data_IF_682872674476
#
_entry.id   IF_682872674476
#
_cell.length_a   1.000
_cell.length_b   1.000
_cell.length_c   1.000
_cell.angle_alpha   90.00
_cell.angle_beta   90.00
_cell.angle_gamma   90.00
#
_symmetry.space_group_name_H-M   'P 1'
#
loop_
_entity.id
_entity.type
_entity.pdbx_description
1 polymer ?
#
# COMPACT_ATOMS: atom_id res chain seq x y z
N UNK A 1 -22.60 14.05 -36.30
CA UNK A 1 -21.35 12.90 -36.64
C UNK A 1 -21.82 11.94 -35.65
N UNK A 2 -22.14 11.39 -35.45
CA UNK A 2 -23.03 9.83 -34.71
C UNK A 2 -21.55 8.67 -34.55
N UNK A 3 -20.77 8.93 -33.55
CA UNK A 3 -20.15 7.95 -32.99
C UNK A 3 -20.67 6.35 -33.08
N UNK A 4 -20.02 5.23 -33.30
CA UNK A 4 -20.54 3.64 -33.71
C UNK A 4 -20.65 3.34 -32.35
N UNK A 5 -21.27 2.68 -32.10
CA UNK A 5 -21.36 1.28 -30.72
C UNK A 5 -20.52 0.25 -31.05
N UNK A 6 -19.50 0.23 -29.54
CA UNK A 6 -18.82 -0.94 -29.38
C UNK A 6 -19.33 -2.09 -29.52
N UNK A 7 -18.96 -3.36 -30.62
CA UNK A 7 -20.14 -4.32 -30.04
C UNK A 7 -19.42 -5.54 -29.50
N UNK A 8 -20.57 -5.51 -28.38
CA UNK A 8 -20.43 -6.29 -27.11
C UNK A 8 -20.68 -7.81 -27.90
N UNK A 9 -19.40 -8.67 -28.21
CA UNK A 9 -19.91 -10.01 -28.67
C UNK A 9 -20.05 -10.71 -27.18
N UNK A 10 -21.35 -11.25 -27.06
CA UNK A 10 -22.04 -12.36 -26.09
C UNK A 10 -22.50 -13.40 -26.51
N UNK A 11 -21.22 -14.48 -25.83
CA UNK A 11 -21.67 -15.76 -26.15
C UNK A 11 -22.79 -16.52 -25.15
N UNK A 12 -23.22 -17.84 -25.44
CA UNK A 12 -24.59 -17.65 -24.40
C UNK A 12 -24.43 -18.88 -23.20
N UNK A 13 -24.10 -18.02 -21.91
CA UNK A 13 -23.99 -18.26 -20.39
C UNK A 13 -23.79 -16.50 -19.74
N UNK A 14 -24.98 -16.08 -19.53
CA UNK A 14 -24.98 -15.11 -19.07
C UNK A 14 -24.66 -14.16 -17.61
N UNK A 15 -23.10 -15.28 -17.10
CA UNK A 15 -22.08 -14.56 -16.34
C UNK A 15 -20.93 -13.93 -16.61
N UNK A 16 -20.85 -12.59 -16.40
CA UNK A 16 -19.27 -11.85 -16.23
C UNK A 16 -18.71 -12.87 -16.09
N UNK A 17 -17.96 -13.45 -17.16
CA UNK A 17 -16.50 -13.47 -17.07
C UNK A 17 -15.60 -12.52 -16.33
N UNK A 18 -15.17 -12.45 -14.94
CA UNK A 18 -13.87 -11.64 -14.52
C UNK A 18 -12.73 -12.18 -15.17
N UNK A 19 -12.10 -12.12 -15.71
CA UNK A 19 -10.92 -12.74 -16.69
C UNK A 19 -10.00 -11.61 -16.24
N UNK A 20 -10.31 -11.14 -15.30
CA UNK A 20 -8.77 -10.08 -14.28
C UNK A 20 -8.96 -10.64 -13.26
N UNK A 21 -7.61 -10.19 -12.85
CA UNK A 21 -6.78 -10.35 -11.16
C UNK A 21 -7.77 -9.20 -10.28
N UNK A 22 -8.47 -9.46 -9.14
CA UNK A 22 -8.72 -8.65 -8.65
C UNK A 22 -7.67 -7.29 -8.28
N UNK A 23 -8.12 -6.12 -8.56
CA UNK A 23 -7.36 -5.08 -8.30
C UNK A 23 -6.86 -4.34 -6.55
N UNK A 24 -5.94 -3.56 -6.80
CA UNK A 24 -6.11 -3.16 -4.99
C UNK A 24 -7.16 -2.30 -4.72
N UNK A 25 -7.78 -1.46 -6.06
CA UNK A 25 -8.65 -0.82 -6.08
C UNK A 25 -10.10 -0.88 -5.65
N UNK A 26 -10.16 -2.31 -5.77
CA UNK A 26 -11.94 -2.83 -5.61
C UNK A 26 -12.41 -2.94 -4.69
N UNK A 27 -13.38 -2.72 -4.40
CA UNK A 27 -14.46 -2.49 -3.07
C UNK A 27 -14.42 -3.58 -2.36
N UNK A 28 -14.61 -4.57 -2.78
CA UNK A 28 -13.94 -6.04 -2.10
C UNK A 28 -12.68 -6.41 -1.25
N UNK A 29 -11.77 -6.17 -2.46
CA UNK A 29 -10.56 -5.77 -1.11
C UNK A 29 -10.09 -4.44 -0.92
N UNK A 30 -10.59 -3.44 -1.02
CA UNK A 30 -10.72 -2.49 -0.30
C UNK A 30 -11.03 -2.66 1.80
N UNK A 31 -12.71 -3.40 1.46
CA UNK A 31 -13.16 -3.88 2.76
C UNK A 31 -12.41 -4.72 3.20
N UNK A 32 -12.35 -6.19 2.70
CA UNK A 32 -11.17 -6.83 3.41
C UNK A 32 -10.13 -6.41 3.84
N UNK A 33 -9.43 -5.50 3.42
CA UNK A 33 -7.88 -4.83 3.92
C UNK A 33 -8.30 -3.72 5.09
N UNK A 34 -9.64 -3.24 4.84
CA UNK A 34 -10.24 -2.34 5.94
C UNK A 34 -10.35 -3.06 7.23
N UNK A 35 -11.46 -4.05 7.10
CA UNK A 35 -11.58 -5.17 8.45
C UNK A 35 -10.04 -5.57 9.05
N UNK A 36 -9.33 -5.99 8.25
CA UNK A 36 -8.20 -6.13 8.68
C UNK A 36 -6.78 -5.57 9.27
N UNK A 37 -6.96 -4.05 8.97
CA UNK A 37 -6.45 -3.10 9.41
C UNK A 37 -6.59 -2.87 10.91
N UNK A 38 -7.82 -2.64 11.06
CA UNK A 38 -8.29 -2.76 12.61
C UNK A 38 -8.54 -1.31 12.60
N UNK A 39 -9.42 -0.41 13.95
CA UNK A 39 -9.36 0.71 14.35
C UNK A 39 -9.08 1.05 15.97
N UNK A 40 -7.80 1.52 15.82
CA UNK A 40 -7.57 2.29 17.16
C UNK A 40 -7.05 3.58 17.29
N UNK A 41 -8.62 4.26 17.85
CA UNK A 41 -8.35 5.48 18.13
C UNK A 41 -7.00 5.94 19.02
N UNK A 42 -6.40 5.61 19.91
CA UNK A 42 -5.27 6.21 20.58
C UNK A 42 -4.18 6.16 20.10
N UNK A 43 -4.15 5.12 18.47
CA UNK A 43 -2.96 4.29 18.14
C UNK A 43 -3.19 5.81 16.94
N UNK A 44 -4.14 5.76 15.52
CA UNK A 44 -4.32 6.79 14.78
C UNK A 44 -4.49 8.45 15.39
N UNK A 45 -4.28 8.44 16.55
CA UNK A 45 -4.26 9.90 17.25
C UNK A 45 -3.57 10.08 18.18
N UNK A 46 -2.41 9.78 17.88
CA UNK A 46 -1.14 9.47 18.68
C UNK A 46 -0.83 11.08 19.16
N UNK A 47 0.25 11.65 19.97
CA UNK A 47 0.27 12.89 20.19
C UNK A 47 1.70 12.95 18.99
N UNK A 48 1.43 14.29 18.37
CA UNK A 48 2.18 14.67 17.54
C UNK A 48 3.37 15.20 18.11
N UNK A 49 4.67 15.33 17.88
CA UNK A 49 5.92 16.61 17.78
C UNK A 49 5.14 17.79 17.16
N UNK A 50 4.63 18.65 17.54
CA UNK A 50 4.06 20.00 17.24
C UNK A 50 4.20 21.18 18.30
N UNK A 51 3.61 22.12 18.30
CA UNK A 51 3.99 23.31 18.96
C UNK A 51 2.29 23.01 19.57
N UNK A 52 2.25 22.76 21.31
CA UNK A 52 1.50 22.87 21.71
C UNK A 52 0.29 23.84 22.16
N UNK A 53 -0.80 23.49 21.58
CA UNK A 53 -1.70 24.92 22.13
C UNK A 53 -2.31 24.55 23.20
N UNK A 54 -2.77 25.20 24.26
CA UNK A 54 -3.77 24.98 25.88
C UNK A 54 -5.01 24.15 25.17
N UNK A 55 -4.93 23.37 25.78
CA UNK A 55 -6.52 22.09 25.47
C UNK A 55 -7.61 22.95 25.90
N UNK A 56 -9.08 22.67 24.71
CA UNK A 56 -10.18 23.35 25.26
C UNK A 56 -10.67 21.72 25.90
N UNK A 57 -11.48 22.03 27.25
CA UNK A 57 -12.07 21.62 27.88
C UNK A 57 -14.11 21.97 27.66
N UNK A 58 -14.40 20.60 27.26
CA UNK A 58 -15.81 20.86 27.21
C UNK A 58 -16.98 19.84 28.14
N UNK A 59 -17.93 20.66 28.72
CA UNK A 59 -18.80 19.33 29.93
C UNK A 59 -19.63 18.98 28.36
N UNK A 60 -19.88 17.56 28.32
CA UNK A 60 -20.72 16.70 27.30
C UNK A 60 -21.69 15.42 28.24
N UNK A 61 -22.86 15.66 27.72
CA UNK A 61 -24.11 14.55 27.83
C UNK A 61 -23.49 13.53 27.23
N UNK A 62 -24.32 12.30 28.02
CA UNK A 62 -23.37 11.22 26.97
C UNK A 62 -23.85 10.94 25.58
N UNK A 63 -25.18 11.38 25.05
CA UNK A 63 -25.29 11.58 23.78
C UNK A 63 -24.38 11.95 23.08
N UNK A 64 -23.88 13.47 23.51
CA UNK A 64 -22.75 14.25 22.97
C UNK A 64 -21.51 13.77 22.62
N UNK A 65 -21.29 12.93 23.60
CA UNK A 65 -20.18 12.04 23.73
C UNK A 65 -20.16 11.12 22.95
N UNK A 66 -21.26 10.26 22.75
CA UNK A 66 -21.55 9.39 21.57
C UNK A 66 -21.12 9.88 20.14
N UNK A 67 -21.71 10.99 20.19
CA UNK A 67 -21.63 11.48 18.66
C UNK A 67 -20.29 12.40 17.92
N UNK A 68 -19.37 12.72 19.32
CA UNK A 68 -17.89 12.90 19.45
C UNK A 68 -16.95 12.01 18.77
N UNK A 69 -17.11 10.40 19.40
CA UNK A 69 -16.78 9.34 19.53
C UNK A 69 -17.15 9.05 18.09
N UNK A 70 -18.56 9.34 17.32
CA UNK A 70 -18.75 8.69 16.19
C UNK A 70 -18.27 9.55 14.86
N UNK A 71 -18.01 11.21 14.99
CA UNK A 71 -17.15 11.92 14.47
C UNK A 71 -15.48 11.77 14.60
N UNK A 72 -15.00 11.21 15.46
CA UNK A 72 -13.66 10.73 15.63
C UNK A 72 -13.62 9.19 14.46
N UNK A 73 -14.27 8.79 14.82
CA UNK A 73 -14.26 7.37 14.23
C UNK A 73 -14.39 7.70 12.47
N UNK A 74 -15.27 8.57 12.48
CA UNK A 74 -15.28 9.17 11.00
C UNK A 74 -13.90 9.69 10.28
N UNK A 75 -13.36 10.28 11.22
CA UNK A 75 -12.20 11.32 10.97
C UNK A 75 -10.95 10.20 10.58
N UNK A 76 -10.92 9.32 11.70
CA UNK A 76 -10.02 8.20 11.41
C UNK A 76 -10.01 7.44 10.23
N UNK A 77 -11.58 6.94 9.95
CA UNK A 77 -11.57 6.32 8.74
C UNK A 77 -10.94 7.38 7.56
N UNK A 78 -10.95 8.45 7.63
CA UNK A 78 -10.52 9.19 6.32
C UNK A 78 -9.37 9.41 6.65
N UNK A 79 -8.44 9.46 7.39
CA UNK A 79 -7.52 8.92 7.65
C UNK A 79 -6.58 7.85 7.74
N UNK A 80 -6.96 6.91 7.55
CA UNK A 80 -6.89 5.22 7.45
C UNK A 80 -6.81 5.24 6.05
N UNK A 81 -7.21 6.33 4.89
CA UNK A 81 -7.31 5.87 3.17
C UNK A 81 -5.93 5.20 2.97
N UNK A 82 -6.05 4.26 2.51
CA UNK A 82 -4.94 3.88 1.85
C UNK A 82 -4.71 4.18 0.65
N UNK A 83 -2.90 4.01 0.20
CA UNK A 83 -2.62 4.66 -0.51
C UNK A 83 -2.92 3.60 -2.09
N UNK A 84 -2.46 4.38 -2.84
CA UNK A 84 -2.88 3.55 -3.87
C UNK A 84 -1.63 2.64 -4.32
N UNK A 85 -1.46 1.16 -4.58
CA UNK A 85 -0.79 0.45 -4.85
C UNK A 85 -0.43 0.15 -6.66
N UNK A 86 0.52 0.84 -7.13
CA UNK A 86 0.59 1.09 -9.08
C UNK A 86 1.90 0.23 -9.01
N UNK A 87 2.13 -0.05 -10.67
CA UNK A 87 3.07 -1.01 -10.73
C UNK A 87 4.58 0.12 -11.21
N UNK A 88 5.50 -0.11 -11.27
CA UNK A 88 6.64 0.60 -11.51
C UNK A 88 6.56 1.16 -13.41
N UNK A 89 6.28 2.78 -12.88
CA UNK A 89 6.74 3.21 -14.05
C UNK A 89 7.44 2.64 -15.13
N UNK A 90 7.25 2.97 -16.29
CA UNK A 90 7.97 3.04 -17.47
C UNK A 90 9.17 3.69 -18.25
N UNK A 91 10.48 3.88 -17.89
CA UNK A 91 11.55 4.97 -18.31
C UNK A 91 10.82 5.87 -19.34
N UNK A 92 10.76 7.07 -19.18
CA UNK A 92 11.02 7.77 -20.98
C UNK A 92 12.15 7.96 -21.71
N UNK A 93 11.88 7.52 -22.38
CA UNK A 93 12.99 7.71 -23.71
C UNK A 93 12.25 8.37 -24.69
N UNK A 94 12.15 9.32 -24.77
CA UNK A 94 11.55 10.08 -26.35
C UNK A 94 12.28 11.33 -26.59
N UNK A 95 13.00 11.10 -27.86
CA UNK A 95 13.35 12.63 -28.75
C UNK A 95 12.90 13.19 -29.43
N UNK A 96 12.77 14.63 -29.45
CA UNK A 96 11.77 15.37 -29.90
C UNK A 96 12.45 16.25 -31.30
N UNK A 97 13.64 16.29 -31.02
CA UNK A 97 14.27 17.07 -32.27
C UNK A 97 16.38 16.65 -32.02
N UNK A 98 16.77 16.34 -32.42
CA UNK A 98 18.01 16.77 -32.85
C UNK A 98 18.80 17.69 -34.23
N UNK A 99 19.47 18.44 -33.68
CA UNK A 99 19.91 20.06 -33.94
C UNK A 99 21.86 19.45 -33.89
N UNK A 100 22.64 18.96 -34.60
CA UNK A 100 23.69 18.43 -34.46
C UNK A 100 24.43 20.01 -34.80
N UNK A 101 23.88 20.88 -35.57
CA UNK A 101 24.66 22.29 -35.46
C UNK A 101 25.07 23.05 -34.37
N UNK A 102 24.37 22.68 -33.03
CA UNK A 102 24.24 23.04 -31.74
C UNK A 102 25.43 22.23 -31.18
N UNK A 103 25.69 20.93 -31.62
CA UNK A 103 26.98 20.21 -31.06
C UNK A 103 28.05 21.37 -30.72
N UNK A 104 28.34 21.08 -29.20
CA UNK A 104 30.00 21.76 -29.12
C UNK A 104 29.69 23.58 -28.47
N UNK A 105 28.31 23.75 -28.71
CA UNK A 105 28.23 25.13 -28.86
C UNK A 105 28.12 25.29 -26.78
N UNK A 106 27.27 24.39 -26.09
CA UNK A 106 26.97 24.62 -25.19
C UNK A 106 27.92 23.43 -23.80
N UNK A 107 28.33 23.82 -22.98
CA UNK A 107 28.93 22.78 -21.61
C UNK A 107 28.07 21.95 -20.81
N UNK A 108 26.89 22.60 -20.86
CA UNK A 108 25.81 22.41 -19.95
C UNK A 108 24.35 21.73 -20.29
N UNK A 109 23.62 20.52 -19.77
CA UNK A 109 22.16 20.79 -20.37
C UNK A 109 21.20 21.97 -19.90
N UNK A 110 20.43 22.22 -20.80
CA UNK A 110 19.19 23.23 -19.95
C UNK A 110 17.97 22.52 -19.86
N UNK A 111 16.67 22.58 -19.14
CA UNK A 111 15.76 22.18 -18.63
C UNK A 111 14.35 23.17 -18.79
N UNK A 112 13.99 23.01 -19.65
CA UNK A 112 12.84 23.86 -20.21
C UNK A 112 11.61 23.45 -19.41
N UNK A 113 11.07 24.02 -18.30
CA UNK A 113 9.79 23.71 -17.87
C UNK A 113 8.02 24.67 -18.20
N UNK A 114 7.62 24.45 -18.28
CA UNK A 114 6.02 24.58 -18.51
C UNK A 114 5.87 24.96 -17.20
N UNK A 115 5.11 26.10 -16.93
CA UNK A 115 4.73 26.96 -15.99
C UNK A 115 3.17 26.97 -15.48
N UNK A 116 2.24 26.64 -16.57
CA UNK A 116 0.83 27.02 -16.75
C UNK A 116 0.52 25.90 -15.18
N UNK A 117 -0.41 26.86 -14.26
CA UNK A 117 -0.94 26.24 -13.80
C UNK A 117 -1.91 25.33 -13.36
N UNK A 118 -3.13 25.44 -14.42
CA UNK A 118 -3.84 24.74 -15.08
C UNK A 118 -3.87 23.07 -15.18
N UNK A 119 -2.60 22.77 -15.65
CA UNK A 119 -1.87 22.03 -16.23
C UNK A 119 -1.53 20.91 -15.35
N UNK A 120 -2.31 19.39 -14.75
CA UNK A 120 -2.12 18.70 -14.06
C UNK A 120 -0.37 18.32 -14.19
N UNK A 121 0.28 17.97 -13.13
CA UNK A 121 1.61 17.60 -13.10
C UNK A 121 2.02 15.95 -13.68
N UNK A 122 1.40 15.27 -14.29
CA UNK A 122 1.58 14.24 -14.48
C UNK A 122 1.54 14.35 -16.31
N UNK A 123 0.77 15.59 -17.05
CA UNK A 123 0.86 15.94 -18.65
C UNK A 123 1.95 17.14 -18.43
N UNK A 124 1.76 17.59 -17.53
CA UNK A 124 2.77 19.02 -18.10
C UNK A 124 4.47 18.75 -18.82
N UNK A 125 4.79 19.57 -19.65
CA UNK A 125 5.47 19.51 -20.33
C UNK A 125 6.98 20.05 -20.18
N UNK A 126 7.84 18.94 -19.96
CA UNK A 126 9.28 19.38 -19.59
C UNK A 126 10.44 18.50 -20.48
N UNK A 127 11.34 19.30 -20.94
CA UNK A 127 12.04 18.96 -21.73
C UNK A 127 13.28 19.50 -21.37
N UNK A 128 14.98 18.38 -22.31
CA UNK A 128 15.85 18.63 -21.87
C UNK A 128 16.31 18.80 -22.84
N UNK A 129 16.95 20.02 -23.34
CA UNK A 129 18.23 20.24 -24.13
C UNK A 129 19.95 19.65 -23.65
N UNK A 130 20.21 18.64 -24.39
CA UNK A 130 21.38 18.28 -24.29
C UNK A 130 22.44 18.86 -24.96
N UNK A 131 24.20 18.99 -24.26
CA UNK A 131 25.04 19.66 -25.15
C UNK A 131 25.55 19.00 -26.86
N UNK A 132 24.76 18.09 -26.87
CA UNK A 132 24.78 17.02 -27.82
C UNK A 132 24.12 17.75 -29.23
N UNK A 133 23.00 18.63 -29.07
CA UNK A 133 22.09 19.43 -29.68
C UNK A 133 20.75 18.58 -29.33
N UNK A 134 20.36 17.12 -28.94
CA UNK A 134 19.26 16.62 -28.70
C UNK A 134 18.32 17.20 -27.70
N UNK A 135 17.33 17.31 -28.44
CA UNK A 135 16.48 17.94 -27.43
C UNK A 135 15.20 16.96 -27.06
N UNK A 136 15.19 16.09 -25.88
CA UNK A 136 14.42 15.45 -25.45
C UNK A 136 13.31 15.73 -24.81
N UNK A 137 12.21 14.40 -24.39
CA UNK A 137 11.88 14.57 -22.78
C UNK A 137 12.56 14.23 -21.67
N UNK A 138 11.98 14.92 -20.26
CA UNK A 138 13.12 15.11 -19.12
C UNK A 138 12.85 13.65 -18.67
N UNK A 139 13.99 13.01 -17.98
CA UNK A 139 13.66 11.50 -16.97
C UNK A 139 12.33 12.17 -16.24
N UNK A 140 11.84 11.34 -15.53
CA UNK A 140 10.83 10.90 -14.37
C UNK A 140 11.71 11.87 -13.28
N UNK A 141 13.20 11.34 -13.11
CA UNK A 141 13.79 12.12 -12.25
C UNK A 141 13.95 13.70 -11.81
N UNK A 142 14.10 13.50 -13.24
CA UNK A 142 14.57 15.11 -13.63
C UNK A 142 13.26 15.98 -13.57
N UNK A 143 11.90 15.13 -13.60
CA UNK A 143 10.59 15.83 -14.42
C UNK A 143 10.08 16.16 -11.98
N UNK A 144 10.17 15.44 -11.74
CA UNK A 144 10.26 15.12 -10.04
C UNK A 144 10.72 16.35 -9.27
N UNK A 145 11.66 16.33 -9.94
CA UNK A 145 13.11 17.45 -9.04
C UNK A 145 12.38 19.18 -9.79
N UNK A 146 12.09 19.09 -10.73
CA UNK A 146 11.61 20.45 -11.60
C UNK A 146 10.34 20.69 -11.06
N UNK A 147 9.34 19.82 -11.17
CA UNK A 147 8.26 20.01 -10.32
C UNK A 147 8.22 20.12 -8.78
N UNK A 148 8.90 19.56 -8.10
CA UNK A 148 9.59 20.14 -6.49
C UNK A 148 10.03 21.56 -6.48
N UNK A 149 10.50 22.08 -7.57
CA UNK A 149 11.65 23.21 -7.37
C UNK A 149 10.28 24.70 -7.84
N UNK A 150 9.59 24.44 -8.90
CA UNK A 150 8.65 25.20 -9.12
C UNK A 150 7.39 25.18 -8.05
N UNK A 151 6.68 24.24 -7.90
CA UNK A 151 5.47 23.40 -7.14
C UNK A 151 5.72 23.03 -5.82
N UNK A 152 6.12 23.79 -5.35
CA UNK A 152 6.94 22.65 -3.46
C UNK A 152 6.07 22.47 -2.68
N UNK A 153 5.76 21.31 -2.99
CA UNK A 153 4.88 20.27 -2.04
C UNK A 153 5.61 20.10 -0.74
N UNK A 154 4.83 20.67 0.19
CA UNK A 154 5.34 20.58 2.07
C UNK A 154 5.37 18.66 2.28
N UNK A 155 6.85 18.42 2.54
CA UNK A 155 7.09 17.10 3.33
C UNK A 155 8.29 16.36 2.09
N UNK A 156 8.20 17.10 0.83
CA UNK A 156 9.07 16.36 -0.27
C UNK A 156 10.25 17.87 -0.41
N UNK A 157 11.73 17.10 -0.59
CA UNK A 157 12.57 17.34 -0.92
C UNK A 157 13.23 17.33 -2.16
N UNK A 158 13.53 18.48 -2.61
CA UNK A 158 14.22 18.30 -4.28
C UNK A 158 15.61 17.40 -4.12
N UNK A 159 16.54 17.15 -2.90
CA UNK A 159 16.95 15.99 -3.01
C UNK A 159 16.80 14.87 -2.12
N UNK A 160 16.30 13.41 -2.45
CA UNK A 160 15.94 12.45 -1.55
C UNK A 160 16.47 12.86 -0.22
N UNK A 161 16.11 12.77 1.10
CA UNK A 161 17.23 12.32 2.26
C UNK A 161 18.26 11.05 2.05
N UNK A 162 19.22 11.04 2.75
CA UNK A 162 20.01 10.05 2.72
C UNK A 162 19.24 8.98 3.57
N UNK A 163 18.15 9.55 4.48
CA UNK A 163 17.60 7.94 5.32
C UNK A 163 17.01 6.81 4.10
N UNK A 164 16.63 7.17 3.07
CA UNK A 164 15.94 5.96 2.15
C UNK A 164 17.34 5.33 1.35
N UNK A 165 18.70 5.77 1.73
CA UNK A 165 19.38 4.35 1.24
C UNK A 165 19.53 3.52 2.17
N UNK A 166 19.77 1.85 1.45
CA UNK A 166 20.20 1.13 2.05
C UNK A 166 20.56 0.90 3.46
N UNK A 167 21.84 1.18 3.89
CA UNK A 167 22.80 1.19 4.90
C UNK A 167 21.96 2.15 6.38
N UNK A 168 21.02 3.06 5.65
CA UNK A 168 20.40 3.87 6.52
C UNK A 168 19.18 3.35 7.33
N UNK A 169 18.87 2.76 6.09
CA UNK A 169 17.70 1.50 6.40
C UNK A 169 17.26 1.03 7.23
N UNK A 170 18.59 0.34 7.57
CA UNK A 170 18.69 -0.88 8.54
C UNK A 170 18.86 -0.04 10.29
N UNK A 171 19.13 1.06 10.02
CA UNK A 171 19.79 1.55 11.56
C UNK A 171 18.09 2.13 12.14
N UNK A 172 17.17 2.24 11.27
CA UNK A 172 15.96 3.06 11.68
C UNK A 172 14.93 1.44 11.67
N UNK A 173 15.19 0.87 10.71
CA UNK A 173 13.85 -0.60 11.56
C UNK A 173 14.68 -1.07 12.59
N UNK A 174 15.98 -1.39 12.89
CA UNK A 174 16.46 -1.64 14.58
C UNK A 174 15.73 -1.08 15.30
N UNK A 175 14.93 0.33 15.50
CA UNK A 175 14.41 1.81 16.58
C UNK A 175 12.83 1.31 16.30
N UNK A 176 12.52 0.22 15.24
CA UNK A 176 10.63 -0.08 15.13
C UNK A 176 10.35 1.16 14.62
N UNK A 177 11.11 1.79 13.67
CA UNK A 177 10.19 3.24 13.08
C UNK A 177 9.95 3.09 11.83
N UNK A 178 9.40 1.65 11.30
CA UNK A 178 9.41 1.08 9.81
C UNK A 178 7.60 2.65 9.53
N UNK A 179 6.78 2.72 10.48
CA UNK A 179 5.76 3.70 9.94
C UNK A 179 6.33 5.10 9.57
N UNK A 180 7.16 5.76 10.22
CA UNK A 180 7.94 6.81 10.32
C UNK A 180 8.16 6.90 8.95
N UNK A 181 9.40 6.14 8.16
CA UNK A 181 9.66 5.69 7.00
C UNK A 181 8.79 5.77 5.82
N UNK A 182 7.52 4.72 6.02
CA UNK A 182 6.65 4.83 5.06
C UNK A 182 5.19 6.22 4.96
N UNK A 183 5.52 6.76 6.00
CA UNK A 183 5.01 8.29 6.39
C UNK A 183 6.05 9.24 5.24
N UNK A 184 7.17 9.17 5.79
CA UNK A 184 8.29 10.10 5.02
C UNK A 184 8.03 9.30 3.27
N UNK A 185 8.22 8.31 2.75
CA UNK A 185 8.12 8.18 1.60
C UNK A 185 6.76 8.30 0.76
N UNK A 186 5.73 8.44 1.26
CA UNK A 186 4.40 8.64 0.97
C UNK A 186 4.84 10.52 0.52
N UNK A 187 5.23 11.39 1.19
CA UNK A 187 5.32 12.22 1.58
C UNK A 187 6.82 12.85 0.28
N UNK A 188 7.80 11.95 0.16
CA UNK A 188 8.88 12.06 -0.58
C UNK A 188 9.11 11.57 -2.03
N UNK A 189 8.00 10.68 -2.57
CA UNK A 189 8.10 10.03 -3.71
C UNK A 189 6.84 10.18 -4.10
N UNK A 190 6.64 9.49 -5.39
CA UNK A 190 5.58 9.43 -6.18
C UNK A 190 5.12 7.25 -5.71
N UNK A 191 3.52 7.51 -6.02
CA UNK A 191 3.56 5.80 -5.79
C UNK A 191 4.19 5.33 -6.87
N UNK A 192 4.30 5.30 -7.96
CA UNK A 192 4.46 4.84 -9.32
C UNK A 192 5.94 4.92 -9.39
N UNK A 193 7.06 5.57 -8.51
CA UNK A 193 8.73 5.62 -8.44
C UNK A 193 9.54 4.61 -8.04
N UNK A 194 10.17 3.95 -8.88
CA UNK A 194 11.13 2.18 -8.59
C UNK A 194 11.41 2.93 -6.87
N UNK A 195 11.76 4.27 -6.50
CA UNK A 195 12.58 4.33 -4.77
C UNK A 195 11.64 4.49 -4.22
N UNK A 196 10.19 4.73 -4.36
CA UNK A 196 9.10 4.08 -3.82
C UNK A 196 9.07 3.16 -3.08
N UNK A 197 8.76 1.88 -4.57
CA UNK A 197 8.14 0.93 -4.48
C UNK A 197 9.36 -0.20 -3.76
N UNK A 198 10.98 0.15 -3.99
CA UNK A 198 12.11 -0.13 -3.09
C UNK A 198 11.85 -0.13 -1.73
N UNK A 199 11.51 1.20 -1.26
CA UNK A 199 11.61 1.41 0.28
C UNK A 199 10.60 0.70 0.63
N UNK A 200 9.15 0.91 -0.30
CA UNK A 200 7.99 -0.17 0.62
C UNK A 200 8.25 -2.15 0.42
N UNK A 201 9.07 -2.41 -0.30
CA UNK A 201 9.07 -3.77 -0.01
C UNK A 201 10.11 -3.76 0.58
N UNK A 202 11.27 -2.88 0.70
CA UNK A 202 12.15 -3.31 1.87
C UNK A 202 11.77 -3.66 3.34
N UNK A 203 10.82 -2.41 3.29
CA UNK A 203 10.29 -2.56 4.69
C UNK A 203 9.41 -3.37 5.25
N UNK A 204 8.49 -4.24 4.25
CA UNK A 204 7.87 -4.68 4.60
C UNK A 204 8.48 -6.65 4.02
N UNK A 205 9.64 -6.85 3.77
CA UNK A 205 10.83 -7.97 3.94
C UNK A 205 11.60 -7.99 5.10
N UNK A 206 11.65 -6.95 6.12
CA UNK A 206 11.81 -6.39 6.89
C UNK A 206 11.16 -6.69 7.85
N UNK A 207 9.73 -6.27 8.19
CA UNK A 207 8.33 -6.66 9.24
C UNK A 207 8.07 -8.10 8.97
N UNK A 208 8.19 -8.79 8.43
CA UNK A 208 7.74 -10.37 8.08
C UNK A 208 9.12 -10.98 8.58
N UNK A 209 10.78 -10.45 8.44
CA UNK A 209 11.29 -11.35 9.15
C UNK A 209 11.78 -11.33 10.71
N UNK A 210 11.18 -10.60 11.36
CA UNK A 210 11.13 -9.96 12.53
C UNK A 210 9.65 -10.28 13.60
N UNK A 211 8.65 -10.64 12.46
CA UNK A 211 7.26 -11.15 12.60
C UNK A 211 6.76 -9.54 13.35
N UNK A 212 7.03 -7.84 12.67
CA UNK A 212 6.87 -7.45 13.57
C UNK A 212 5.23 -6.28 13.02
N UNK A 213 4.26 -7.24 12.78
CA UNK A 213 3.20 -6.64 11.82
C UNK A 213 2.61 -5.44 12.56
N UNK A 214 2.25 -5.85 13.82
CA UNK A 214 1.93 -5.03 14.99
C UNK A 214 1.71 -3.17 14.75
N UNK A 215 3.37 -2.85 14.37
CA UNK A 215 3.80 -1.69 14.20
C UNK A 215 2.89 -1.12 12.83
N UNK A 216 2.32 -1.68 11.92
CA UNK A 216 1.36 -0.89 10.72
C UNK A 216 0.08 -1.52 11.06
N UNK A 217 -0.23 -2.62 11.72
CA UNK A 217 -1.62 -2.55 12.53
C UNK A 217 -2.41 -1.16 12.64
N UNK A 218 -3.62 -0.77 12.39
CA UNK A 218 -4.19 0.55 12.36
C UNK A 218 -3.29 2.31 11.62
N UNK A 219 -2.80 1.62 10.47
CA UNK A 219 -2.78 2.56 10.02
C UNK A 219 -2.48 2.23 8.61
N UNK A 220 -2.61 3.32 7.54
CA UNK A 220 -2.86 3.35 6.05
C UNK A 220 -1.91 2.52 5.73
N UNK A 221 -0.90 1.80 6.50
CA UNK A 221 -0.09 1.14 5.33
C UNK A 221 -0.22 -0.46 5.22
N UNK A 222 -0.94 -0.36 6.13
CA UNK A 222 -1.52 -1.99 6.72
C UNK A 222 -1.35 -3.27 5.23
N UNK A 223 -2.63 -2.07 4.73
CA UNK A 223 -2.91 -2.92 3.32
C UNK A 223 -2.26 -3.03 2.33
N UNK A 224 -1.38 -2.30 1.87
CA UNK A 224 -0.45 -2.27 0.96
C UNK A 224 1.16 -3.41 1.69
N UNK A 225 1.04 -3.92 2.95
CA UNK A 225 1.73 -4.88 3.16
C UNK A 225 1.34 -6.07 2.69
N UNK A 226 -0.32 -6.45 3.34
CA UNK A 226 -0.48 -7.26 3.11
C UNK A 226 -0.92 -7.98 1.69
N UNK A 227 -1.04 -6.76 0.77
CA UNK A 227 -1.17 -7.02 -0.60
C UNK A 227 0.14 -7.58 -1.42
N UNK A 228 1.10 -6.81 -0.75
CA UNK A 228 2.40 -7.18 -1.05
C UNK A 228 2.67 -8.54 -1.00
N UNK A 229 2.31 -9.12 0.55
CA UNK A 229 2.57 -10.51 1.03
C UNK A 229 2.06 -11.58 0.29
N UNK A 230 0.55 -11.17 0.29
CA UNK A 230 -0.35 -11.56 -0.57
C UNK A 230 0.08 -12.08 -2.48
N UNK A 231 0.56 -11.20 -3.19
CA UNK A 231 1.21 -11.70 -4.56
C UNK A 231 2.52 -12.30 -4.17
N UNK A 232 3.19 -11.98 -3.16
CA UNK A 232 4.46 -13.48 -3.26
C UNK A 232 4.09 -14.21 -2.11
N UNK A 233 3.10 -14.90 -2.16
CA UNK A 233 3.00 -15.76 -1.53
C UNK A 233 3.35 -16.29 -0.13
N UNK A 234 3.67 -14.91 0.81
CA UNK A 234 4.47 -15.20 1.75
C UNK A 234 3.42 -14.77 3.33
N UNK A 235 2.44 -15.71 3.22
CA UNK A 235 1.13 -15.14 4.10
C UNK A 235 1.30 -15.84 5.56
N UNK A 236 2.23 -16.62 5.82
CA UNK A 236 2.13 -17.81 6.57
C UNK A 236 2.59 -16.59 8.31
N UNK A 237 3.75 -15.69 7.94
CA UNK A 237 3.59 -15.20 9.52
C UNK A 237 2.88 -14.49 10.08
N UNK A 238 2.13 -13.75 8.73
CA UNK A 238 0.76 -12.97 9.44
C UNK A 238 -0.14 -13.14 10.16
N UNK A 239 -0.43 -14.85 9.25
CA UNK A 239 -1.17 -15.71 9.59
C UNK A 239 -1.08 -15.94 11.36
N UNK A 240 0.05 -16.29 11.26
CA UNK A 240 0.32 -17.08 12.86
C UNK A 240 0.28 -15.70 14.18
N UNK A 241 0.94 -14.70 13.62
CA UNK A 241 0.80 -12.81 14.08
C UNK A 241 -1.07 -12.73 14.17
N UNK A 242 -1.48 -13.07 13.19
CA UNK A 242 -3.68 -13.37 13.80
C UNK A 242 -3.79 -13.84 14.71
N UNK A 243 -3.62 -15.19 14.43
CA UNK A 243 -3.75 -16.35 15.69
C UNK A 243 -3.62 -16.28 16.76
N UNK A 244 -2.06 -16.12 17.23
CA UNK A 244 -2.07 -15.17 18.38
C UNK A 244 -2.39 -14.32 19.11
N UNK A 245 -2.68 -13.15 18.12
CA UNK A 245 -3.76 -12.56 18.92
C UNK A 245 -5.43 -12.44 18.98
N UNK A 246 -5.72 -13.47 18.61
CA UNK A 246 -7.26 -14.12 18.78
C UNK A 246 -8.24 -13.56 17.73
N UNK A 247 -7.66 -13.00 16.46
CA UNK A 247 -8.09 -12.44 15.10
C UNK A 247 -8.41 -13.08 13.87
N UNK A 248 -9.26 -14.73 14.52
CA UNK A 248 -9.71 -15.41 13.36
C UNK A 248 -9.83 -14.57 12.45
N UNK A 249 -11.45 -14.00 12.55
CA UNK A 249 -11.84 -13.36 11.22
C UNK A 249 -11.16 -12.32 10.55
N UNK A 250 -10.18 -12.42 10.86
CA UNK A 250 -9.22 -11.34 10.14
C UNK A 250 -8.28 -12.50 9.02
N UNK A 251 -7.74 -13.32 10.13
CA UNK A 251 -7.17 -14.42 9.40
C UNK A 251 -8.12 -15.13 8.21
N UNK A 252 -9.23 -15.24 8.38
CA UNK A 252 -10.42 -15.80 7.62
C UNK A 252 -10.23 -15.16 5.64
N UNK A 253 -10.41 -13.36 6.58
CA UNK A 253 -10.36 -12.60 5.57
C UNK A 253 -9.09 -12.91 5.09
N UNK A 254 -7.92 -12.64 5.22
CA UNK A 254 -6.83 -12.82 4.81
C UNK A 254 -6.70 -14.00 3.81
N UNK A 255 -6.90 -15.32 4.26
CA UNK A 255 -7.43 -16.64 3.23
C UNK A 255 -8.01 -15.86 1.89
N UNK A 256 -9.37 -15.47 2.44
CA UNK A 256 -10.39 -15.17 1.52
C UNK A 256 -9.91 -13.88 0.45
N UNK A 257 -9.13 -13.16 0.53
CA UNK A 257 -7.69 -12.23 -0.38
C UNK A 257 -7.11 -13.03 -0.83
N UNK A 258 -6.55 -14.22 -0.28
CA UNK A 258 -5.69 -14.79 -1.00
C UNK A 258 -5.80 -16.01 -1.98
N UNK A 259 -7.26 -16.59 -1.90
CA UNK A 259 -8.10 -17.44 -2.66
C UNK A 259 -8.53 -16.88 -3.86
N UNK A 260 -8.97 -15.07 -3.71
CA UNK A 260 -9.72 -14.48 -4.76
C UNK A 260 -7.99 -13.89 -5.40
N UNK A 261 -7.24 -13.41 -5.14
CA UNK A 261 -5.65 -13.86 -5.98
C UNK A 261 -5.54 -14.30 -7.04
N UNK A 262 -5.50 -15.74 -5.89
CA UNK A 262 -4.95 -17.08 -6.76
C UNK A 262 -5.89 -18.10 -6.77
N UNK A 263 -6.86 -17.99 -7.63
CA UNK A 263 -7.68 -18.78 -8.02
C UNK A 263 -7.55 -20.33 -8.69
N UNK A 264 -6.43 -20.29 -9.22
CA UNK A 264 -5.75 -21.79 -9.66
C UNK A 264 -5.17 -22.45 -8.33
N UNK A 265 -5.36 -22.08 -7.27
CA UNK A 265 -4.62 -22.88 -5.85
C UNK A 265 -5.13 -23.64 -5.18
N UNK A 266 -4.92 -24.64 -4.74
CA UNK A 266 -5.39 -26.28 -4.46
C UNK A 266 -6.10 -25.85 -3.19
N UNK A 267 -5.49 -24.63 -2.27
CA UNK A 267 -6.60 -24.32 -1.27
C UNK A 267 -8.20 -23.58 -1.94
N UNK A 268 -8.02 -22.87 -2.45
CA UNK A 268 -8.96 -22.25 -3.17
C UNK A 268 -10.22 -23.19 -3.77
N UNK A 269 -9.43 -23.91 -4.98
CA UNK A 269 -10.86 -25.01 -5.48
C UNK A 269 -11.17 -25.93 -4.26
N UNK A 270 -10.26 -26.33 -3.30
CA UNK A 270 -10.90 -27.48 -2.28
C UNK A 270 -11.69 -26.49 -1.26
N UNK A 271 -11.31 -25.09 -0.84
CA UNK A 271 -12.29 -23.99 -0.21
C UNK A 271 -14.18 -24.22 -0.88
N UNK A 272 -13.95 -24.04 -2.68
CA UNK A 272 -15.18 -24.10 -3.29
C UNK A 272 -15.86 -25.41 -3.29
N UNK A 273 -15.26 -26.48 -3.26
CA UNK A 273 -16.03 -27.67 -3.30
C UNK A 273 -16.42 -27.79 -1.94
N UNK A 274 -15.67 -27.41 -1.06
CA UNK A 274 -16.56 -28.21 0.75
C UNK A 274 -17.35 -26.26 0.92
N UNK A 275 -17.68 -25.55 -0.06
CA UNK A 275 -18.36 -24.71 1.07
C UNK A 275 -17.24 -23.99 2.33
N UNK A 276 -16.00 -24.08 2.79
CA UNK A 276 -15.45 -24.27 3.98
C UNK A 276 -15.49 -22.43 4.75
N UNK A 277 -16.16 -22.57 5.90
CA UNK A 277 -16.03 -21.58 6.77
C UNK A 277 -14.82 -21.59 7.99
N UNK A 278 -14.25 -20.15 8.23
CA UNK A 278 -14.24 -20.07 9.15
C UNK A 278 -12.64 -21.08 9.71
N UNK A 279 -12.22 -21.53 10.52
CA UNK A 279 -11.04 -22.42 10.89
C UNK A 279 -10.73 -23.34 10.19
N UNK A 280 -11.76 -23.85 9.55
CA UNK A 280 -11.36 -25.26 8.41
C UNK A 280 -11.04 -24.71 7.46
N UNK A 281 -11.28 -23.22 6.89
CA UNK A 281 -10.41 -22.62 6.00
C UNK A 281 -8.84 -22.70 6.18
N UNK A 282 -8.32 -22.03 7.54
CA UNK A 282 -7.25 -22.17 7.75
C UNK A 282 -6.70 -23.34 7.95
N UNK A 283 -6.99 -24.64 8.07
CA UNK A 283 -6.73 -25.54 8.40
C UNK A 283 -6.20 -26.26 6.84
N UNK A 284 -7.19 -25.81 5.86
CA UNK A 284 -6.93 -26.48 4.19
C UNK A 284 -5.69 -25.88 3.97
N UNK A 285 -5.64 -24.32 3.82
CA UNK A 285 -4.25 -23.26 3.57
C UNK A 285 -3.38 -23.88 4.30
N UNK A 286 -3.17 -24.32 5.23
CA UNK A 286 -1.84 -24.85 6.42
C UNK A 286 -1.78 -26.18 5.66
N UNK A 287 -2.33 -27.14 5.17
CA UNK A 287 -2.11 -28.43 5.20
C UNK A 287 -1.26 -28.06 3.01
N UNK A 288 -2.22 -27.27 2.71
CA UNK A 288 -2.25 -27.60 1.35
C UNK A 288 -0.70 -26.57 0.62
N UNK A 289 -0.50 -25.41 1.46
CA UNK A 289 -0.05 -23.85 0.49
C UNK A 289 1.18 -23.52 1.46
N UNK A 290 0.98 -23.56 2.52
CA UNK A 290 1.97 -23.00 3.67
C UNK A 290 3.16 -23.66 3.76
N UNK A 291 4.00 -23.41 4.10
CA UNK A 291 5.40 -23.69 4.47
C UNK A 291 5.61 -24.00 5.41
N UNK A 292 4.95 -23.37 6.22
CA UNK A 292 4.88 -23.56 7.62
C UNK A 292 4.17 -23.98 8.84
N UNK A 293 3.02 -25.41 7.88
CA UNK A 293 1.99 -26.15 8.22
C UNK A 293 2.37 -26.35 10.12
N UNK A 294 3.48 -27.09 10.23
CA UNK A 294 3.22 -27.27 11.81
C UNK A 294 3.58 -26.12 12.69
N UNK A 295 4.07 -25.43 12.76
CA UNK A 295 3.34 -24.06 13.36
C UNK A 295 2.46 -23.23 13.88
N UNK A 296 1.14 -23.13 12.15
CA UNK A 296 0.39 -22.70 11.86
C UNK A 296 -0.73 -23.76 12.87
N UNK A 297 -0.82 -25.45 12.95
CA UNK A 297 -1.76 -26.02 13.15
C UNK A 297 -1.42 -26.12 14.97
N UNK A 298 0.04 -25.92 15.27
CA UNK A 298 0.30 -25.29 16.86
C UNK A 298 -0.35 -24.29 17.22
N UNK A 299 -0.20 -23.21 16.62
CA UNK A 299 -1.14 -22.15 16.90
C UNK A 299 -2.03 -21.89 17.24
N UNK A 300 -2.95 -22.66 16.27
CA UNK A 300 -4.59 -23.33 16.24
C UNK A 300 -5.05 -24.14 16.79
N UNK A 301 -4.04 -25.24 17.46
CA UNK A 301 -4.25 -25.90 19.08
C UNK A 301 -4.63 -25.50 19.92
N UNK A 302 -3.57 -24.10 20.44
CA UNK A 302 -2.76 -23.19 21.47
C UNK A 302 -4.48 -23.05 21.83
N UNK A 303 -4.67 -21.91 20.17
CA UNK A 303 -6.14 -21.05 20.16
C UNK A 303 -7.14 -21.80 20.84
N UNK A 304 -7.86 -23.31 20.69
CA UNK A 304 -8.76 -23.94 20.55
C UNK A 304 -8.72 -24.28 21.97
N UNK A 305 -7.24 -24.92 22.68
CA UNK A 305 -7.23 -25.07 24.10
C UNK A 305 -7.48 -23.45 25.25
N UNK A 306 -7.27 -22.83 24.64
CA UNK A 306 -7.37 -21.50 25.13
C UNK A 306 -8.67 -20.96 24.74
N UNK A 307 -9.85 -20.99 24.24
CA UNK A 307 -10.76 -20.75 24.21
C UNK A 307 -11.68 -21.93 25.06
N UNK A 308 -11.64 -23.33 24.81
CA UNK A 308 -12.17 -24.13 26.06
C UNK A 308 -11.64 -24.24 27.50
N UNK A 309 -10.69 -23.36 27.66
CA UNK A 309 -10.64 -22.88 29.40
C UNK A 309 -11.18 -21.76 29.73
N UNK A 310 -11.61 -20.87 28.23
CA UNK A 310 -12.27 -19.80 29.10
C UNK A 310 -13.54 -19.99 28.63
N UNK A 311 -14.25 -21.16 27.90
CA UNK A 311 -15.51 -21.42 27.88
C UNK A 311 -15.61 -22.46 29.18
N UNK A 312 -15.04 -22.73 29.50
CA UNK A 312 -15.30 -23.66 30.74
C UNK A 312 -15.20 -23.04 32.43
N UNK A 313 -14.83 -21.48 32.57
CA UNK A 313 -14.58 -20.61 33.29
C UNK A 313 -15.67 -19.22 33.19
#
# INVERSE_FOLDING_TARGET
RTAPPQRVLADSNGLPKRDGKPSFTDEAVQDLLYRMTGLDLQKVFRPAKQELKPPKYKLLTEKQLQEATKKAIKEAKEKLTMPPVLDEREPIDDVLAEDKILEGVETTKYIFTDLTYSIPHRERFIVVREPNGVLRKATWEERDRMIQIFFPKEGRRVIPPAVFKDEHLVTVFQQDRHEDILNMCIAQFEPDSADYIRVHHRTYDDIEKHAKYDLLRSTRHFGGMVWYLVNRKRTDGLLIDMIHRDLLDDATSLITLYHMLHPECQSAKEAEERKLQGVDLIKVFAKTESQKEGYIQLALQAYEEAMATSTAS
#
